data_IF_618668092741
#
_entry.id   IF_618668092741
#
_cell.length_a   1.000
_cell.length_b   1.000
_cell.length_c   1.000
_cell.angle_alpha   90.00
_cell.angle_beta   90.00
_cell.angle_gamma   90.00
#
_symmetry.space_group_name_H-M   'P 1'
#
loop_
_entity.id
_entity.type
_entity.pdbx_description
1 polymer ?
#
# COMPACT_ATOMS: atom_id res chain seq x y z
N UNK A 1 21.16 -24.74 -37.98
CA UNK A 1 20.93 -23.15 -37.47
C UNK A 1 20.18 -22.61 -36.76
N UNK A 2 20.22 -23.81 -35.37
CA UNK A 2 19.88 -23.19 -33.95
C UNK A 2 20.88 -23.12 -33.40
N UNK A 3 22.09 -23.86 -32.89
CA UNK A 3 23.51 -24.08 -32.81
C UNK A 3 24.30 -22.58 -32.23
N UNK A 4 24.61 -22.09 -33.90
CA UNK A 4 25.05 -20.74 -33.80
C UNK A 4 24.37 -19.01 -33.24
N UNK A 5 22.71 -19.29 -33.30
CA UNK A 5 22.51 -18.28 -32.78
C UNK A 5 22.33 -18.65 -30.88
N UNK A 6 22.29 -19.49 -30.40
CA UNK A 6 22.29 -20.09 -28.92
C UNK A 6 23.88 -19.02 -28.74
N UNK A 7 24.82 -20.01 -29.12
CA UNK A 7 26.24 -19.16 -28.98
C UNK A 7 26.29 -17.98 -29.06
N UNK A 8 25.62 -17.31 -29.73
CA UNK A 8 25.75 -15.88 -30.01
C UNK A 8 25.00 -15.16 -29.16
N UNK A 9 24.21 -15.34 -28.65
CA UNK A 9 23.26 -15.38 -27.82
C UNK A 9 23.49 -14.99 -26.46
N UNK A 10 24.47 -16.43 -26.25
CA UNK A 10 25.50 -16.20 -24.96
C UNK A 10 26.45 -15.62 -24.79
N UNK A 11 27.31 -15.29 -25.18
CA UNK A 11 28.60 -14.43 -25.71
C UNK A 11 28.10 -13.18 -26.27
N UNK A 12 27.21 -12.41 -26.62
CA UNK A 12 26.74 -11.42 -26.08
C UNK A 12 25.90 -11.04 -25.26
N UNK A 13 25.46 -11.58 -24.04
CA UNK A 13 24.94 -11.77 -22.95
C UNK A 13 23.24 -11.09 -23.48
N UNK A 14 22.70 -11.43 -24.38
CA UNK A 14 21.60 -10.37 -24.92
C UNK A 14 20.36 -10.48 -23.92
N UNK A 15 20.43 -11.41 -23.09
CA UNK A 15 18.99 -11.45 -22.26
C UNK A 15 19.38 -10.19 -21.18
N UNK A 16 20.23 -9.85 -20.85
CA UNK A 16 21.37 -9.14 -19.69
C UNK A 16 20.56 -7.44 -19.96
N UNK A 17 21.35 -7.41 -21.44
CA UNK A 17 20.79 -5.87 -21.99
C UNK A 17 19.07 -5.85 -21.95
N UNK A 18 18.29 -6.93 -22.35
CA UNK A 18 16.99 -6.75 -22.67
C UNK A 18 16.42 -6.80 -21.55
N UNK A 19 17.17 -7.76 -19.92
CA UNK A 19 16.87 -7.04 -18.52
C UNK A 19 16.70 -5.79 -18.16
N UNK A 20 18.35 -5.55 -18.10
CA UNK A 20 18.76 -3.63 -18.07
C UNK A 20 17.82 -2.30 -18.75
N UNK A 21 17.33 -3.35 -20.39
CA UNK A 21 16.80 -1.99 -20.38
C UNK A 21 15.15 -2.01 -19.54
N UNK A 22 14.45 -2.46 -19.33
CA UNK A 22 13.83 -2.54 -18.40
C UNK A 22 13.93 -1.43 -17.37
N UNK A 23 15.12 -1.99 -16.52
CA UNK A 23 15.40 -1.64 -15.23
C UNK A 23 15.93 -0.21 -15.97
N UNK A 24 16.39 -0.12 -16.91
CA UNK A 24 17.18 1.80 -17.39
C UNK A 24 15.81 2.40 -17.93
N UNK A 25 14.50 1.90 -17.91
CA UNK A 25 12.63 2.77 -18.70
C UNK A 25 12.34 2.88 -17.05
N UNK A 26 12.39 2.01 -15.93
CA UNK A 26 11.95 2.65 -15.06
C UNK A 26 12.87 3.58 -14.23
N UNK A 27 14.15 3.90 -14.33
CA UNK A 27 15.46 4.66 -13.79
C UNK A 27 14.94 6.19 -13.72
N UNK A 28 14.07 6.20 -15.26
CA UNK A 28 13.65 7.27 -15.99
C UNK A 28 12.10 7.78 -16.02
N UNK A 29 11.40 6.58 -15.30
CA UNK A 29 9.71 6.86 -14.69
C UNK A 29 9.53 7.51 -13.72
N UNK A 30 8.29 8.40 -13.71
CA UNK A 30 7.94 8.80 -12.36
C UNK A 30 7.69 7.92 -11.20
N UNK A 31 8.32 8.63 -10.66
CA UNK A 31 8.12 7.74 -9.14
C UNK A 31 7.04 8.16 -8.35
N UNK A 32 6.16 6.56 -8.07
CA UNK A 32 4.73 6.90 -7.47
C UNK A 32 4.94 7.06 -5.94
N UNK A 33 6.02 7.72 -5.73
CA UNK A 33 6.09 7.66 -3.73
C UNK A 33 5.24 8.79 -3.62
N UNK A 34 4.99 8.62 -2.09
CA UNK A 34 4.38 9.88 -1.16
C UNK A 34 5.48 10.42 -0.39
N UNK A 35 5.89 11.65 -0.18
CA UNK A 35 6.39 12.14 0.81
C UNK A 35 6.00 12.16 2.24
N UNK A 36 5.66 11.20 3.09
CA UNK A 36 5.55 11.26 4.32
C UNK A 36 6.57 11.69 5.30
N UNK A 37 6.34 13.23 5.99
CA UNK A 37 4.80 12.86 6.49
C UNK A 37 4.13 14.21 5.74
N UNK A 38 4.87 14.55 4.68
CA UNK A 38 4.36 16.05 4.39
C UNK A 38 3.18 16.02 3.23
N UNK A 39 3.27 14.87 2.93
CA UNK A 39 1.91 14.42 1.75
C UNK A 39 1.41 13.10 2.33
N UNK A 40 0.13 12.97 2.31
CA UNK A 40 -0.64 11.92 2.70
C UNK A 40 -1.49 11.11 1.72
N UNK A 41 -1.30 9.79 1.79
CA UNK A 41 -2.61 9.24 0.92
C UNK A 41 -3.70 9.17 1.11
N UNK A 42 -4.37 9.16 -0.19
CA UNK A 42 -6.28 9.66 -0.28
C UNK A 42 -6.66 8.43 0.90
N UNK A 43 -7.46 9.02 1.86
CA UNK A 43 -8.56 7.75 2.89
C UNK A 43 -9.94 8.21 2.76
N UNK A 44 -10.72 7.22 2.16
CA UNK A 44 -11.56 7.36 2.42
C UNK A 44 -12.35 7.99 3.62
N UNK A 45 -13.72 7.93 2.97
CA UNK A 45 -14.94 8.30 4.58
C UNK A 45 -14.89 7.22 5.32
N UNK A 46 -14.66 5.85 4.68
CA UNK A 46 -15.14 4.82 5.74
C UNK A 46 -13.29 4.34 6.18
N UNK A 47 -12.85 4.93 6.31
CA UNK A 47 -11.30 4.43 6.95
C UNK A 47 -11.71 4.13 8.23
N UNK A 48 -11.40 2.68 9.37
CA UNK A 48 -11.37 2.54 10.28
C UNK A 48 -10.09 3.19 11.10
N UNK A 49 -10.16 4.21 12.01
CA UNK A 49 -9.08 4.43 12.22
C UNK A 49 -9.26 4.15 13.93
N UNK A 50 -8.61 5.13 14.92
CA UNK A 50 -8.73 5.22 16.45
C UNK A 50 -10.72 5.36 16.70
N UNK A 51 -10.72 4.59 17.10
CA UNK A 51 -12.01 4.58 18.40
C UNK A 51 -12.15 5.87 19.15
N UNK A 52 -13.27 6.70 19.02
CA UNK A 52 -13.44 7.69 20.04
C UNK A 52 -14.52 7.72 20.44
N UNK A 53 -14.88 7.96 21.90
CA UNK A 53 -16.64 8.32 22.07
C UNK A 53 -16.81 9.63 22.12
N UNK A 54 -18.18 9.26 20.96
CA UNK A 54 -18.60 10.67 20.66
C UNK A 54 -20.04 11.25 22.08
N UNK A 55 -20.23 12.72 21.73
CA UNK A 55 -20.59 13.51 22.47
C UNK A 55 -22.06 13.87 21.78
N UNK A 56 -23.08 13.89 22.67
CA UNK A 56 -24.37 14.54 22.08
C UNK A 56 -24.45 16.14 21.87
N UNK A 57 -24.79 16.81 20.98
CA UNK A 57 -24.58 18.43 20.46
C UNK A 57 -24.98 19.09 21.90
N UNK A 58 -25.46 18.64 23.21
CA UNK A 58 -25.67 19.32 24.68
C UNK A 58 -24.11 18.97 25.29
N UNK A 59 -23.29 18.37 24.88
CA UNK A 59 -22.08 18.19 25.92
C UNK A 59 -22.24 16.82 26.37
N UNK A 60 -22.84 16.14 26.63
CA UNK A 60 -23.00 14.75 27.48
C UNK A 60 -22.65 13.91 26.12
N UNK A 61 -22.50 12.81 27.21
CA UNK A 61 -21.50 11.72 26.56
C UNK A 61 -22.68 10.59 25.99
N UNK A 62 -22.59 10.11 24.72
CA UNK A 62 -23.52 9.09 24.26
C UNK A 62 -23.91 7.67 25.01
N UNK A 63 -22.48 7.15 25.79
CA UNK A 63 -21.93 5.75 26.05
C UNK A 63 -23.42 6.06 27.21
N UNK A 64 -24.08 4.83 27.82
CA UNK A 64 -24.89 4.46 28.23
C UNK A 64 -24.80 3.11 29.12
N UNK A 65 -23.46 2.88 28.82
CA UNK A 65 -22.96 1.62 29.29
C UNK A 65 -23.77 0.12 29.59
N UNK A 66 -24.14 0.27 28.19
CA UNK A 66 -25.02 -1.01 27.67
C UNK A 66 -24.89 -2.20 27.48
N UNK A 67 -23.47 -2.33 27.25
CA UNK A 67 -22.31 -3.37 27.34
C UNK A 67 -22.13 -4.46 26.02
N UNK A 68 -23.04 -3.45 24.94
CA UNK A 68 -23.34 -4.11 23.52
C UNK A 68 -21.85 -4.30 22.42
N UNK A 69 -21.11 -3.22 23.55
CA UNK A 69 -19.86 -2.92 22.18
C UNK A 69 -18.75 -4.22 22.62
N UNK A 70 -18.76 -4.43 24.31
CA UNK A 70 -17.90 -5.36 24.82
C UNK A 70 -18.48 -6.92 24.52
N UNK A 71 -19.68 -7.50 24.32
CA UNK A 71 -20.42 -8.42 24.13
C UNK A 71 -19.96 -8.73 22.35
N UNK A 72 -20.16 -7.80 21.75
CA UNK A 72 -19.08 -8.19 19.88
C UNK A 72 -18.59 -7.64 19.53
N UNK A 73 -17.10 -7.60 20.55
CA UNK A 73 -15.99 -7.35 20.04
C UNK A 73 -15.15 -8.34 19.92
N UNK A 74 -14.97 -8.73 19.09
CA UNK A 74 -14.35 -10.65 18.37
C UNK A 74 -13.14 -10.64 18.52
N UNK A 75 -12.11 -9.71 19.28
CA UNK A 75 -10.73 -9.71 20.53
C UNK A 75 -11.14 -9.55 21.37
N UNK A 76 -12.13 -9.52 22.12
CA UNK A 76 -12.79 -9.18 23.90
C UNK A 76 -11.75 -8.05 24.09
N UNK A 77 -10.94 -6.97 23.71
CA UNK A 77 -10.26 -5.85 24.09
C UNK A 77 -10.88 -5.19 25.08
#
# INVERSE_FOLDING_TARGET
MGSMKEIFNSLLLRELFKGMSVTGRYMFARKITVQYPEEKTPQSFRFRGLHALRRYPNGEERCIACKLCEAVCPALA
#
